data_IF_594426035711
#
_entry.id   IF_594426035711
#
_cell.length_a   1.000
_cell.length_b   1.000
_cell.length_c   1.000
_cell.angle_alpha   90.00
_cell.angle_beta   90.00
_cell.angle_gamma   90.00
#
_symmetry.space_group_name_H-M   'P 1'
#
loop_
_entity.id
_entity.type
_entity.pdbx_description
1 polymer ?
#
# COMPACT_ATOMS: atom_id res chain seq x y z
N UNK A 1 5.14 -33.19 -10.60
CA UNK A 1 4.03 -33.13 -11.73
C UNK A 1 3.35 -32.63 -11.51
N UNK A 2 3.03 -31.39 -12.41
CA UNK A 2 1.89 -30.18 -12.27
C UNK A 2 0.80 -30.83 -13.02
N UNK A 3 -0.36 -31.06 -12.69
CA UNK A 3 -1.56 -31.63 -12.84
C UNK A 3 -1.83 -30.96 -14.21
N UNK A 4 -2.41 -31.63 -15.51
CA UNK A 4 -2.68 -31.01 -16.77
C UNK A 4 -3.95 -30.03 -16.66
N UNK A 5 -3.98 -28.95 -16.89
CA UNK A 5 -5.38 -27.90 -16.36
C UNK A 5 -5.76 -28.59 -17.43
N UNK A 6 -7.20 -29.55 -16.73
CA UNK A 6 -8.35 -29.75 -18.21
C UNK A 6 -9.03 -28.53 -18.41
N UNK A 7 -8.80 -27.81 -19.32
CA UNK A 7 -9.52 -26.39 -19.59
C UNK A 7 -10.95 -26.92 -20.22
N UNK A 8 -11.95 -26.57 -19.26
CA UNK A 8 -13.34 -26.68 -19.71
C UNK A 8 -13.40 -26.73 -21.16
N UNK A 9 -14.45 -27.43 -21.77
CA UNK A 9 -15.28 -27.31 -23.17
C UNK A 9 -16.13 -25.45 -22.79
N UNK A 10 -16.48 -25.02 -22.03
CA UNK A 10 -16.97 -23.80 -21.95
C UNK A 10 -15.34 -22.74 -21.95
N UNK A 11 -14.56 -23.01 -21.40
CA UNK A 11 -13.60 -22.13 -21.62
C UNK A 11 -12.62 -21.97 -22.91
N UNK A 12 -13.04 -22.73 -23.25
CA UNK A 12 -12.65 -23.19 -24.93
C UNK A 12 -13.10 -22.26 -26.00
N UNK A 13 -13.99 -21.99 -25.88
CA UNK A 13 -15.18 -20.74 -26.46
C UNK A 13 -15.01 -19.64 -25.79
N UNK A 14 -14.40 -19.16 -25.10
CA UNK A 14 -14.23 -17.94 -24.34
C UNK A 14 -13.60 -16.96 -25.13
N UNK A 15 -14.16 -15.79 -25.06
CA UNK A 15 -13.63 -14.78 -25.71
C UNK A 15 -12.93 -13.59 -25.48
N UNK A 16 -12.11 -12.74 -25.55
CA UNK A 16 -11.69 -11.01 -25.02
C UNK A 16 -12.67 -10.18 -25.99
N UNK A 17 -13.41 -9.13 -25.62
CA UNK A 17 -13.71 -7.92 -26.39
C UNK A 17 -11.96 -7.14 -26.31
N UNK A 18 -12.29 -6.40 -27.15
CA UNK A 18 -10.72 -5.32 -27.10
C UNK A 18 -10.34 -4.65 -25.78
N UNK A 19 -11.30 -4.19 -25.48
CA UNK A 19 -11.39 -4.11 -24.03
C UNK A 19 -10.99 -4.40 -22.44
N UNK A 20 -10.67 -6.20 -23.08
CA UNK A 20 -10.37 -7.41 -22.28
C UNK A 20 -11.38 -7.65 -21.34
N UNK A 21 -12.70 -7.22 -21.36
CA UNK A 21 -14.00 -8.14 -20.98
C UNK A 21 -13.90 -9.66 -21.54
N UNK A 22 -14.25 -10.60 -20.36
CA UNK A 22 -14.47 -11.57 -21.60
C UNK A 22 -16.13 -12.14 -21.52
N UNK A 23 -16.40 -12.89 -22.73
CA UNK A 23 -17.63 -12.86 -23.38
C UNK A 23 -17.74 -14.27 -23.86
N UNK A 24 -18.66 -14.79 -24.24
CA UNK A 24 -19.35 -16.02 -25.25
C UNK A 24 -20.51 -15.65 -25.81
N UNK A 25 -19.79 -16.51 -27.08
CA UNK A 25 -21.11 -16.38 -28.34
C UNK A 25 -21.90 -17.25 -27.95
N UNK A 26 -22.94 -16.88 -28.03
CA UNK A 26 -25.05 -17.40 -27.77
C UNK A 26 -24.80 -18.49 -28.90
N UNK A 27 -23.86 -18.27 -30.54
CA UNK A 27 -23.78 -19.31 -31.56
C UNK A 27 -22.75 -20.44 -31.19
N UNK A 28 -21.88 -19.73 -30.60
CA UNK A 28 -21.03 -21.09 -30.13
C UNK A 28 -21.36 -21.97 -28.96
N UNK A 29 -22.04 -21.57 -28.01
CA UNK A 29 -22.61 -22.21 -26.76
C UNK A 29 -23.90 -22.88 -27.07
N UNK A 30 -24.44 -22.49 -28.10
CA UNK A 30 -26.05 -22.99 -28.48
C UNK A 30 -25.51 -24.92 -28.99
N UNK A 31 -24.31 -25.15 -29.83
CA UNK A 31 -23.96 -26.77 -29.79
C UNK A 31 -23.76 -27.59 -28.59
N UNK A 32 -23.13 -26.93 -27.78
CA UNK A 32 -22.73 -26.95 -26.34
C UNK A 32 -23.78 -27.66 -25.36
N UNK A 33 -24.96 -26.84 -25.51
CA UNK A 33 -25.95 -27.02 -24.62
C UNK A 33 -27.36 -28.42 -25.24
N UNK A 34 -26.83 -28.71 -26.45
CA UNK A 34 -27.20 -29.72 -27.47
C UNK A 34 -28.60 -28.92 -28.17
N UNK A 35 -28.24 -27.64 -28.66
CA UNK A 35 -29.34 -26.70 -29.36
C UNK A 35 -29.00 -27.31 -31.10
N UNK A 36 -30.20 -27.61 -31.69
CA UNK A 36 -29.74 -27.72 -32.76
C UNK A 36 -30.25 -26.51 -33.87
N UNK A 37 -31.66 -25.61 -33.12
CA UNK A 37 -32.38 -24.72 -33.53
C UNK A 37 -32.06 -23.52 -32.90
N UNK A 38 -31.79 -22.14 -33.93
CA UNK A 38 -31.48 -20.92 -33.00
C UNK A 38 -32.63 -20.61 -32.22
N UNK A 39 -34.23 -21.00 -32.73
CA UNK A 39 -35.35 -20.42 -31.91
C UNK A 39 -35.68 -21.28 -30.74
N UNK A 40 -35.23 -22.47 -30.32
CA UNK A 40 -35.19 -22.84 -29.76
C UNK A 40 -34.02 -22.54 -28.56
N UNK A 41 -32.72 -21.95 -28.91
CA UNK A 41 -32.00 -21.62 -28.06
C UNK A 41 -32.55 -20.05 -27.87
N UNK A 42 -33.07 -19.37 -28.21
CA UNK A 42 -33.09 -18.12 -28.11
C UNK A 42 -34.32 -18.20 -27.33
N UNK A 43 -35.24 -18.81 -27.52
CA UNK A 43 -36.47 -19.04 -26.09
C UNK A 43 -35.59 -19.35 -24.82
N UNK A 44 -34.46 -20.17 -24.33
CA UNK A 44 -33.72 -20.43 -23.42
C UNK A 44 -32.67 -19.08 -22.88
N UNK A 45 -32.20 -18.50 -24.02
CA UNK A 45 -32.10 -17.12 -23.84
C UNK A 45 -32.98 -16.52 -22.93
N UNK A 46 -34.16 -16.07 -23.75
CA UNK A 46 -35.16 -15.47 -22.86
C UNK A 46 -35.67 -15.72 -21.78
N UNK A 47 -35.90 -17.09 -21.31
CA UNK A 47 -36.06 -17.46 -19.67
C UNK A 47 -34.67 -16.83 -19.11
N UNK A 48 -33.24 -17.42 -19.71
CA UNK A 48 -32.26 -16.71 -18.37
C UNK A 48 -32.50 -15.00 -18.36
N UNK A 49 -33.08 -14.65 -19.42
CA UNK A 49 -32.92 -12.84 -18.93
C UNK A 49 -34.05 -12.59 -18.05
N UNK A 50 -35.13 -13.57 -18.38
CA UNK A 50 -36.38 -13.28 -17.24
C UNK A 50 -35.78 -13.26 -15.81
N UNK A 51 -35.07 -14.31 -15.72
CA UNK A 51 -34.74 -14.85 -13.96
C UNK A 51 -33.69 -14.21 -13.53
N UNK A 52 -32.75 -13.32 -14.74
CA UNK A 52 -31.93 -12.65 -14.10
C UNK A 52 -32.46 -11.11 -13.52
N UNK A 53 -33.54 -10.77 -14.53
CA UNK A 53 -34.06 -9.85 -13.84
C UNK A 53 -34.92 -9.91 -12.70
N UNK A 54 -36.03 -10.85 -12.64
CA UNK A 54 -36.61 -10.98 -11.45
C UNK A 54 -35.27 -11.69 -10.21
N UNK A 55 -34.07 -11.35 -10.18
CA UNK A 55 -33.33 -11.53 -9.18
C UNK A 55 -32.38 -10.27 -9.04
N UNK A 56 -33.18 -9.47 -10.05
CA UNK A 56 -32.13 -8.21 -9.82
C UNK A 56 -30.88 -7.41 -10.25
N UNK A 57 -30.26 -8.54 -11.11
CA UNK A 57 -29.49 -8.26 -12.04
C UNK A 57 -29.72 -7.52 -13.48
N UNK A 58 -28.76 -6.67 -14.13
CA UNK A 58 -28.81 -6.59 -15.77
C UNK A 58 -29.09 -7.39 -16.30
N UNK A 59 -30.10 -7.81 -17.24
CA UNK A 59 -30.06 -8.44 -18.20
C UNK A 59 -29.53 -7.70 -19.66
N UNK A 60 -29.37 -6.36 -19.99
CA UNK A 60 -28.58 -5.96 -20.65
C UNK A 60 -27.27 -6.16 -20.39
N UNK A 61 -26.66 -5.87 -19.36
CA UNK A 61 -25.15 -5.94 -19.15
C UNK A 61 -25.20 -7.66 -19.24
N UNK A 62 -25.60 -7.92 -18.87
CA UNK A 62 -25.08 -9.86 -18.65
C UNK A 62 -25.46 -10.41 -20.32
N UNK A 63 -26.69 -9.99 -21.06
CA UNK A 63 -27.14 -10.35 -22.55
C UNK A 63 -26.85 -9.82 -23.47
N UNK A 64 -25.69 -8.59 -23.50
CA UNK A 64 -26.02 -7.70 -24.88
C UNK A 64 -26.37 -8.37 -26.09
N UNK A 65 -27.20 -8.16 -27.10
CA UNK A 65 -26.93 -8.47 -28.33
C UNK A 65 -25.45 -7.77 -29.31
N UNK A 66 -25.15 -8.57 -30.04
CA UNK A 66 -23.56 -8.73 -30.94
C UNK A 66 -24.41 -7.56 -31.34
N UNK A 67 -23.42 -6.16 -32.08
CA UNK A 67 -23.60 -5.56 -32.86
C UNK A 67 -23.26 -5.65 -34.02
N UNK A 68 -22.62 -7.47 -34.67
CA UNK A 68 -21.66 -7.54 -35.37
C UNK A 68 -22.89 -9.15 -35.92
N UNK A 69 -23.45 -8.85 -36.95
CA UNK A 69 -24.10 -9.83 -37.41
C UNK A 69 -23.41 -10.66 -38.18
N UNK A 70 -23.51 -12.16 -37.72
CA UNK A 70 -22.10 -12.73 -38.20
C UNK A 70 -23.00 -13.45 -39.35
N UNK A 71 -22.53 -12.33 -40.66
CA UNK A 71 -23.37 -12.78 -41.80
C UNK A 71 -22.13 -12.32 -43.31
N UNK A 72 -20.92 -12.89 -43.45
CA UNK A 72 -20.21 -12.37 -44.62
C UNK A 72 -20.89 -12.72 -45.59
N UNK A 73 -22.15 -13.74 -45.60
CA UNK A 73 -22.37 -14.09 -46.64
C UNK A 73 -24.06 -14.73 -46.61
N UNK A 74 -24.55 -14.15 -45.46
CA UNK A 74 -26.12 -14.69 -45.38
C UNK A 74 -26.54 -13.80 -44.99
N UNK A 75 -28.24 -13.97 -44.37
CA UNK A 75 -29.29 -12.91 -43.38
C UNK A 75 -28.74 -12.48 -41.87
N UNK A 76 -28.89 -11.75 -41.67
CA UNK A 76 -28.49 -11.27 -40.31
C UNK A 76 -28.97 -12.36 -39.56
N UNK A 77 -27.98 -12.71 -38.85
CA UNK A 77 -28.20 -13.75 -37.80
C UNK A 77 -27.74 -13.48 -36.40
N UNK A 78 -29.08 -13.19 -35.56
CA UNK A 78 -28.91 -12.75 -34.63
C UNK A 78 -27.78 -13.50 -33.61
N UNK A 79 -27.20 -13.18 -32.64
CA UNK A 79 -26.30 -13.49 -31.57
C UNK A 79 -26.19 -12.43 -30.41
N UNK A 80 -25.82 -12.90 -29.15
CA UNK A 80 -25.76 -12.44 -28.02
C UNK A 80 -23.96 -12.93 -27.60
N UNK A 81 -23.70 -11.60 -26.95
CA UNK A 81 -21.92 -11.72 -26.07
C UNK A 81 -22.62 -11.57 -24.65
N UNK A 82 -22.37 -13.28 -24.39
CA UNK A 82 -23.23 -13.74 -22.97
C UNK A 82 -21.83 -13.29 -21.87
N UNK A 83 -22.29 -12.96 -20.73
CA UNK A 83 -20.92 -12.92 -19.61
C UNK A 83 -21.30 -14.43 -19.12
N UNK A 84 -20.37 -14.62 -18.23
CA UNK A 84 -20.01 -16.28 -17.73
C UNK A 84 -21.22 -16.27 -16.95
N UNK A 85 -22.08 -15.47 -16.00
CA UNK A 85 -23.24 -15.55 -15.51
C UNK A 85 -24.24 -15.65 -16.37
N UNK A 86 -24.77 -14.99 -17.47
CA UNK A 86 -25.62 -15.55 -18.66
C UNK A 86 -25.67 -17.04 -19.12
N UNK A 87 -24.56 -17.38 -19.38
CA UNK A 87 -24.57 -18.96 -19.88
C UNK A 87 -24.58 -19.62 -18.63
N UNK A 88 -24.29 -19.77 -17.29
CA UNK A 88 -24.65 -20.28 -16.84
C UNK A 88 -26.41 -19.93 -16.55
N UNK A 89 -26.73 -19.40 -16.31
CA UNK A 89 -28.72 -18.71 -16.30
C UNK A 89 -29.00 -19.45 -17.29
N UNK A 90 -28.21 -19.41 -18.56
CA UNK A 90 -29.06 -20.18 -19.80
C UNK A 90 -28.51 -21.59 -19.79
N UNK A 91 -27.95 -22.05 -19.38
CA UNK A 91 -27.95 -23.78 -18.96
C UNK A 91 -28.90 -24.07 -17.94
N UNK A 92 -28.98 -23.63 -16.80
CA UNK A 92 -29.99 -23.33 -15.46
C UNK A 92 -31.16 -23.29 -16.29
N UNK A 93 -31.74 -22.35 -16.99
CA UNK A 93 -33.20 -22.41 -17.68
C UNK A 93 -33.62 -22.75 -18.87
N UNK A 94 -32.49 -23.73 -19.22
CA UNK A 94 -32.94 -24.68 -21.07
C UNK A 94 -33.59 -25.87 -20.44
N UNK A 95 -33.88 -26.48 -21.58
CA UNK A 95 -34.66 -27.66 -21.92
C UNK A 95 -34.13 -29.12 -21.18
N UNK A 96 -34.78 -29.30 -20.14
CA UNK A 96 -34.02 -30.33 -19.02
C UNK A 96 -34.15 -31.36 -19.87
N UNK A 97 -35.20 -31.71 -20.81
CA UNK A 97 -35.04 -32.79 -21.85
C UNK A 97 -33.88 -33.16 -22.54
N UNK A 98 -32.80 -32.51 -22.57
CA UNK A 98 -31.31 -32.37 -23.38
C UNK A 98 -30.50 -32.94 -22.48
N UNK A 99 -29.64 -33.84 -22.63
CA UNK A 99 -28.83 -34.63 -21.37
C UNK A 99 -27.41 -33.29 -21.16
N UNK A 100 -26.92 -32.65 -22.06
CA UNK A 100 -25.95 -31.77 -21.53
C UNK A 100 -26.72 -30.77 -20.73
N UNK A 101 -27.95 -29.99 -21.04
CA UNK A 101 -28.49 -29.18 -19.50
C UNK A 101 -28.74 -29.99 -18.60
N UNK A 102 -29.19 -31.18 -18.34
CA UNK A 102 -29.75 -31.54 -17.50
C UNK A 102 -28.23 -32.42 -16.54
N UNK A 103 -27.58 -32.70 -17.41
CA UNK A 103 -26.05 -33.03 -16.91
C UNK A 103 -25.48 -31.34 -16.21
N UNK A 104 -25.13 -29.99 -16.79
CA UNK A 104 -24.95 -29.02 -16.07
C UNK A 104 -25.67 -28.75 -14.94
N UNK A 105 -27.16 -28.64 -14.86
CA UNK A 105 -28.24 -28.61 -13.87
C UNK A 105 -27.70 -29.46 -12.29
N UNK A 106 -26.95 -30.96 -12.79
CA UNK A 106 -26.80 -31.87 -11.60
C UNK A 106 -25.53 -30.97 -10.99
N UNK A 107 -24.64 -31.00 -12.21
CA UNK A 107 -22.95 -30.60 -11.67
C UNK A 107 -23.35 -28.87 -11.13
N UNK A 108 -24.30 -28.31 -11.14
CA UNK A 108 -24.97 -27.17 -9.97
C UNK A 108 -25.13 -27.70 -8.54
N UNK A 109 -25.96 -28.60 -9.04
CA UNK A 109 -26.41 -28.91 -7.22
C UNK A 109 -25.27 -29.71 -6.45
N UNK A 110 -24.34 -30.13 -7.36
CA UNK A 110 -23.51 -30.97 -7.17
C UNK A 110 -22.22 -29.78 -6.21
N UNK A 111 -22.02 -28.82 -7.13
CA UNK A 111 -21.37 -27.97 -6.78
C UNK A 111 -22.00 -26.75 -5.64
N UNK A 112 -23.21 -26.82 -5.53
CA UNK A 112 -23.87 -25.92 -4.43
C UNK A 112 -23.49 -26.77 -3.08
N UNK A 113 -23.95 -27.64 -3.36
CA UNK A 113 -23.81 -28.35 -2.17
C UNK A 113 -22.51 -28.68 -1.75
N UNK A 114 -21.22 -29.20 -2.75
CA UNK A 114 -19.96 -28.58 -2.25
C UNK A 114 -19.39 -27.36 -1.28
N UNK A 115 -19.83 -26.31 -2.29
CA UNK A 115 -19.83 -25.07 -1.87
C UNK A 115 -20.34 -24.67 0.05
N UNK A 116 -22.06 -25.60 0.00
CA UNK A 116 -22.39 -25.32 1.11
C UNK A 116 -21.76 -26.12 2.52
N UNK A 117 -21.16 -27.24 2.00
CA UNK A 117 -20.74 -28.06 2.82
C UNK A 117 -18.94 -27.34 3.12
N UNK A 118 -18.36 -27.21 2.38
CA UNK A 118 -17.35 -26.02 2.57
C UNK A 118 -16.75 -25.26 3.71
N UNK A 119 -16.53 -25.91 4.88
CA UNK A 119 -16.50 -24.77 5.95
C UNK A 119 -15.18 -24.37 5.33
N UNK A 120 -15.17 -22.77 5.70
CA UNK A 120 -14.15 -22.08 5.40
C UNK A 120 -13.04 -22.98 6.07
N UNK A 121 -11.81 -22.93 5.28
CA UNK A 121 -10.37 -23.52 5.85
C UNK A 121 -10.48 -23.67 7.15
N UNK A 122 -10.38 -24.75 7.96
CA UNK A 122 -10.41 -25.16 9.72
C UNK A 122 -9.18 -24.43 9.76
N UNK A 123 -9.95 -23.68 11.04
CA UNK A 123 -9.01 -22.54 11.67
C UNK A 123 -7.54 -23.43 11.64
N UNK A 124 -5.95 -22.96 11.18
CA UNK A 124 -5.32 -23.56 11.85
C UNK A 124 -4.96 -23.60 13.39
N UNK A 125 -5.22 -25.00 13.65
CA UNK A 125 -4.71 -25.54 15.18
C UNK A 125 -3.24 -26.34 15.88
N UNK A 126 -3.23 -25.99 16.87
CA UNK A 126 -2.04 -26.64 17.68
C UNK A 126 -0.69 -26.34 16.74
N UNK A 127 -0.10 -27.33 16.12
CA UNK A 127 1.39 -26.91 15.52
C UNK A 127 1.42 -26.32 14.51
N UNK A 128 0.13 -25.79 13.66
CA UNK A 128 0.42 -25.55 12.21
C UNK A 128 -0.05 -23.65 12.18
N UNK A 129 -1.11 -23.88 13.45
CA UNK A 129 -0.83 -22.03 13.81
C UNK A 129 0.57 -21.15 14.19
N UNK A 130 1.19 -22.45 15.21
CA UNK A 130 2.40 -22.27 15.57
C UNK A 130 4.04 -22.02 14.32
N UNK A 131 3.69 -22.63 13.56
CA UNK A 131 4.26 -22.85 12.15
C UNK A 131 4.33 -21.81 11.89
N UNK A 132 2.92 -21.29 11.59
CA UNK A 132 2.72 -19.59 10.89
C UNK A 132 2.97 -18.45 11.33
N UNK A 133 2.79 -18.49 12.67
CA UNK A 133 3.29 -17.44 13.35
C UNK A 133 4.62 -17.55 12.99
N UNK A 134 5.32 -18.31 13.36
CA UNK A 134 7.02 -18.58 13.61
C UNK A 134 7.55 -17.82 12.18
N UNK A 135 6.47 -18.60 10.95
CA UNK A 135 7.13 -17.94 9.86
C UNK A 135 6.79 -16.65 9.06
N UNK A 136 5.82 -16.42 9.90
CA UNK A 136 5.61 -14.74 9.77
C UNK A 136 6.54 -13.64 10.66
N UNK A 137 6.74 -14.15 11.66
CA UNK A 137 7.63 -13.81 12.26
C UNK A 137 9.15 -13.28 11.98
N UNK A 138 9.55 -14.69 11.33
CA UNK A 138 10.89 -14.34 10.49
C UNK A 138 10.70 -13.67 9.24
N UNK A 139 9.82 -13.28 8.38
CA UNK A 139 9.58 -12.83 7.69
C UNK A 139 9.95 -10.84 8.01
N UNK A 140 9.01 -10.70 8.98
CA UNK A 140 8.73 -9.69 9.78
C UNK A 140 10.81 -9.31 10.37
N UNK A 141 11.49 -10.32 10.84
CA UNK A 141 12.62 -10.18 11.46
C UNK A 141 13.30 -9.48 10.20
N UNK A 142 13.27 -10.51 8.92
CA UNK A 142 14.20 -10.26 8.13
C UNK A 142 13.72 -8.61 7.59
N UNK A 143 12.65 -8.56 7.24
CA UNK A 143 12.39 -6.96 6.65
C UNK A 143 12.86 -5.89 7.55
N UNK A 144 12.83 -5.97 8.95
CA UNK A 144 13.61 -4.97 9.89
C UNK A 144 15.19 -4.82 10.37
N UNK A 145 15.58 -6.29 9.23
CA UNK A 145 17.38 -6.35 9.32
C UNK A 145 17.63 -5.41 8.52
N UNK A 146 17.07 -5.68 7.44
CA UNK A 146 17.29 -5.31 5.93
C UNK A 146 17.35 -3.74 5.87
N UNK A 147 16.20 -3.11 7.10
CA UNK A 147 15.96 -2.03 7.12
C UNK A 147 17.50 -1.18 7.97
N UNK A 148 17.87 -2.08 8.82
CA UNK A 148 18.98 -1.40 9.74
C UNK A 148 20.44 -1.84 9.38
N UNK A 149 20.13 -2.76 8.35
CA UNK A 149 21.67 -2.77 7.57
C UNK A 149 21.43 -1.12 6.40
N UNK A 150 20.66 -0.61 5.98
CA UNK A 150 20.52 0.23 5.18
C UNK A 150 20.57 1.61 5.88
N UNK A 151 20.05 1.52 7.32
CA UNK A 151 20.01 2.75 7.98
C UNK A 151 21.67 3.02 8.64
N UNK A 152 21.93 1.93 9.26
CA UNK A 152 23.20 1.96 9.89
C UNK A 152 24.34 2.80 9.28
N UNK A 153 24.68 2.66 7.72
CA UNK A 153 25.99 3.61 6.98
C UNK A 153 25.08 4.58 7.01
N UNK A 154 24.31 5.29 6.87
CA UNK A 154 23.50 6.39 7.21
C UNK A 154 23.94 7.24 8.15
N UNK A 155 23.59 6.61 9.49
CA UNK A 155 23.90 6.55 10.87
C UNK A 155 25.30 7.15 11.40
N UNK A 156 25.96 5.74 10.45
CA UNK A 156 27.27 6.14 10.89
C UNK A 156 28.14 7.38 10.18
N UNK A 157 27.45 7.50 8.75
CA UNK A 157 28.26 8.90 7.82
C UNK A 157 27.75 9.87 8.23
N UNK A 158 26.23 10.25 9.29
CA UNK A 158 25.74 11.14 10.38
C UNK A 158 26.72 11.46 11.49
N UNK A 159 26.99 10.78 11.91
CA UNK A 159 28.05 10.63 13.27
C UNK A 159 29.38 11.51 12.46
N UNK A 160 30.34 10.76 11.11
CA UNK A 160 31.37 11.36 10.91
C UNK A 160 31.03 12.71 10.52
N UNK A 161 30.24 13.06 9.63
CA UNK A 161 29.93 14.35 9.40
C UNK A 161 29.77 15.58 10.26
N UNK A 162 29.35 14.63 11.42
CA UNK A 162 29.41 15.86 12.71
C UNK A 162 31.07 15.77 13.68
N UNK A 163 31.46 14.36 12.87
CA UNK A 163 32.74 14.61 14.11
C UNK A 163 33.74 15.23 12.83
N UNK A 164 33.48 15.57 11.91
CA UNK A 164 34.71 16.02 10.77
C UNK A 164 34.57 17.43 10.78
N UNK A 165 33.17 18.17 11.34
CA UNK A 165 33.47 19.18 11.51
C UNK A 165 33.59 20.07 12.48
N UNK A 166 34.85 19.81 13.29
CA UNK A 166 34.82 20.18 14.47
C UNK A 166 34.37 19.89 15.98
N UNK A 167 32.78 18.90 15.24
CA UNK A 167 32.11 18.50 16.47
C UNK A 167 30.86 19.87 16.95
N UNK A 168 31.38 21.24 16.91
CA UNK A 168 30.97 22.48 17.26
C UNK A 168 29.47 22.78 16.61
N UNK A 169 28.13 22.64 17.14
CA UNK A 169 27.13 23.35 16.49
C UNK A 169 26.52 24.85 16.92
N UNK A 170 26.02 25.42 16.01
CA UNK A 170 24.96 26.57 16.44
C UNK A 170 24.10 26.27 17.60
N UNK A 171 23.85 27.58 18.45
CA UNK A 171 22.25 27.18 19.02
C UNK A 171 21.05 26.84 18.78
N UNK A 172 21.38 27.79 17.41
CA UNK A 172 20.35 27.43 16.44
C UNK A 172 19.75 25.56 15.94
N UNK A 173 21.43 25.35 15.31
CA UNK A 173 21.48 23.65 14.87
C UNK A 173 20.89 22.76 16.27
N UNK A 174 21.43 22.90 17.30
CA UNK A 174 21.51 22.18 18.28
C UNK A 174 19.84 21.88 19.01
N UNK A 175 19.32 23.41 18.88
CA UNK A 175 17.32 23.48 18.71
C UNK A 175 16.80 22.46 17.77
N UNK A 176 16.77 23.12 16.20
CA UNK A 176 16.54 21.95 15.51
C UNK A 176 16.85 20.47 15.61
N UNK A 177 17.91 19.98 15.94
CA UNK A 177 17.81 18.57 16.26
C UNK A 177 17.06 18.13 17.44
N UNK A 178 17.10 19.24 18.15
CA UNK A 178 16.32 18.80 19.42
C UNK A 178 14.47 18.88 19.19
N UNK A 179 14.68 19.12 18.46
CA UNK A 179 12.51 19.77 17.85
C UNK A 179 12.20 20.73 18.53
N UNK A 180 13.06 21.52 19.02
CA UNK A 180 12.94 23.21 19.71
C UNK A 180 12.79 24.13 19.15
N UNK A 181 11.84 25.24 19.56
CA UNK A 181 12.30 26.99 18.70
C UNK A 181 13.63 27.27 19.43
N UNK A 182 14.40 27.71 18.58
CA UNK A 182 16.33 28.12 19.11
C UNK A 182 15.65 29.67 20.42
N UNK A 183 14.59 30.16 20.73
CA UNK A 183 14.07 31.48 21.16
C UNK A 183 13.88 30.03 22.82
N UNK A 184 13.23 29.04 22.93
CA UNK A 184 13.09 28.30 23.90
C UNK A 184 14.09 27.53 24.35
N UNK A 185 15.32 26.93 23.59
CA UNK A 185 16.19 26.54 23.86
C UNK A 185 17.18 27.44 24.46
N UNK A 186 17.12 28.45 23.39
CA UNK A 186 18.39 29.55 24.53
C UNK A 186 17.96 29.95 26.17
N UNK A 187 16.41 29.94 26.14
CA UNK A 187 15.66 30.37 27.38
C UNK A 187 15.97 29.39 28.11
N UNK A 188 16.12 27.73 28.04
CA UNK A 188 16.81 26.88 28.86
C UNK A 188 17.67 26.67 29.45
N UNK A 189 18.72 27.33 28.13
CA UNK A 189 20.33 27.05 28.10
C UNK A 189 20.28 28.39 29.39
N UNK A 190 19.59 29.43 29.63
CA UNK A 190 20.02 30.39 30.76
C UNK A 190 19.43 29.91 32.04
N UNK A 191 18.06 29.15 31.92
CA UNK A 191 17.88 28.94 33.06
C UNK A 191 18.45 27.87 33.88
N UNK A 192 19.00 26.74 33.24
CA UNK A 192 19.69 25.79 33.40
C UNK A 192 21.23 26.37 33.89
N UNK A 193 21.37 27.82 33.80
CA UNK A 193 22.63 28.39 34.04
C UNK A 193 23.72 27.60 33.29
N UNK A 194 23.56 27.38 31.99
CA UNK A 194 24.77 27.05 31.10
C UNK A 194 25.64 28.02 30.38
N UNK A 195 24.86 29.41 30.06
CA UNK A 195 25.06 30.49 29.49
C UNK A 195 24.45 31.62 30.09
N UNK A 196 25.35 32.73 29.65
CA UNK A 196 24.88 34.09 30.43
C UNK A 196 24.63 35.09 29.09
N UNK A 197 24.13 36.13 29.92
CA UNK A 197 23.64 36.78 28.81
C UNK A 197 25.02 38.61 28.95
N UNK A 198 25.34 38.43 27.54
CA UNK A 198 25.93 39.80 27.85
C UNK A 198 26.16 41.10 26.73
N UNK A 199 26.33 42.21 27.30
CA UNK A 199 25.93 43.18 26.29
C UNK A 199 27.62 43.79 25.62
N UNK A 200 27.09 43.93 24.37
CA UNK A 200 28.11 44.59 23.65
C UNK A 200 27.86 45.94 23.32
N UNK A 201 29.21 46.72 23.08
CA UNK A 201 29.57 48.19 23.65
C UNK A 201 28.67 48.79 22.61
N UNK A 202 28.46 48.19 21.35
CA UNK A 202 27.15 48.24 20.35
C UNK A 202 25.49 48.55 20.48
N UNK A 203 25.56 48.01 22.09
CA UNK A 203 23.83 47.31 22.76
C UNK A 203 23.61 46.51 22.53
N UNK A 204 24.46 45.52 21.18
CA UNK A 204 24.16 44.44 21.30
C UNK A 204 23.90 43.17 22.00
N UNK A 205 22.83 42.39 22.41
CA UNK A 205 22.54 41.08 23.11
C UNK A 205 23.53 39.77 22.97
N UNK A 206 24.86 39.37 23.40
CA UNK A 206 25.24 38.00 23.19
C UNK A 206 25.25 37.62 24.18
N UNK A 207 25.68 36.11 23.86
CA UNK A 207 25.69 34.86 24.72
C UNK A 207 27.07 34.41 24.79
N UNK A 208 27.93 33.83 25.97
CA UNK A 208 28.58 33.17 26.36
C UNK A 208 28.66 32.24 27.82
N UNK A 209 29.31 31.62 28.18
CA UNK A 209 29.25 30.27 28.63
C UNK A 209 29.89 30.54 29.81
N UNK A 210 29.74 29.70 31.50
CA UNK A 210 30.16 29.79 32.54
C UNK A 210 31.89 29.13 32.18
N UNK A 211 32.38 29.34 32.96
CA UNK A 211 33.91 28.69 33.30
C UNK A 211 33.87 27.65 32.88
N UNK A 212 32.94 26.70 34.48
CA UNK A 212 33.05 25.32 34.15
C UNK A 212 32.19 24.45 33.38
N UNK A 213 31.68 25.26 32.24
CA UNK A 213 31.25 24.58 30.67
C UNK A 213 32.03 25.18 29.90
N UNK A 214 33.54 25.54 30.11
CA UNK A 214 34.95 25.66 28.99
C UNK A 214 34.53 24.36 27.74
N UNK A 215 34.40 22.82 28.34
CA UNK A 215 34.75 21.91 27.64
C UNK A 215 33.08 21.40 26.68
N UNK A 216 32.17 22.15 27.52
CA UNK A 216 31.05 22.07 26.05
C UNK A 216 30.60 23.33 25.74
N UNK A 217 31.53 24.19 25.88
CA UNK A 217 30.53 25.49 24.43
C UNK A 217 32.01 26.18 23.98
N UNK A 218 32.17 26.55 23.02
CA UNK A 218 33.07 27.45 22.42
C UNK A 218 32.39 29.00 21.96
N UNK A 219 33.40 30.32 22.61
CA UNK A 219 32.86 31.29 21.90
C UNK A 219 33.81 32.03 20.38
N UNK A 220 33.34 31.73 19.41
CA UNK A 220 33.84 32.57 18.50
C UNK A 220 33.96 34.19 18.16
N UNK A 221 35.14 34.62 18.20
CA UNK A 221 34.80 36.14 18.18
C UNK A 221 34.91 36.62 16.70
N UNK A 222 33.84 37.63 16.28
CA UNK A 222 33.95 38.36 15.21
C UNK A 222 33.96 39.51 15.01
N UNK A 223 34.49 40.37 14.24
CA UNK A 223 34.98 42.06 14.58
C UNK A 223 33.68 42.23 13.39
N UNK A 224 32.52 43.31 14.04
CA UNK A 224 31.28 43.93 13.38
C UNK A 224 32.09 45.27 13.09
N UNK A 225 32.06 46.23 11.89
CA UNK A 225 32.22 47.22 11.63
C UNK A 225 30.95 48.04 11.56
N UNK A 226 31.26 49.24 12.23
CA UNK A 226 30.54 50.49 12.44
C UNK A 226 30.62 51.85 12.41
N UNK A 227 29.80 52.76 11.68
CA UNK A 227 30.13 53.92 11.51
C UNK A 227 30.83 54.68 12.14
N UNK A 228 31.04 54.30 13.86
CA UNK A 228 31.81 55.04 14.82
C UNK A 228 32.88 54.09 15.20
N UNK A 229 33.41 52.97 14.40
CA UNK A 229 34.31 52.02 15.19
C UNK A 229 34.39 50.65 14.48
N UNK A 230 34.81 49.88 14.99
CA UNK A 230 34.89 48.34 15.05
C UNK A 230 34.41 47.05 16.85
N UNK A 231 33.44 46.81 16.74
CA UNK A 231 33.25 46.34 18.10
C UNK A 231 33.12 44.33 17.53
N UNK A 232 33.88 44.12 18.80
CA UNK A 232 33.73 42.36 18.45
C UNK A 232 32.61 41.66 19.66
N UNK A 233 32.57 40.75 18.17
CA UNK A 233 31.41 39.84 18.53
C UNK A 233 31.63 38.50 19.15
N UNK A 234 30.31 37.40 19.79
CA UNK A 234 31.04 36.45 20.10
C UNK A 234 29.71 35.55 19.57
N UNK A 235 30.08 34.68 18.88
CA UNK A 235 28.98 33.40 18.68
C UNK A 235 29.31 32.54 19.08
N UNK A 236 28.19 31.98 20.50
CA UNK A 236 28.60 30.39 20.83
C UNK A 236 27.81 29.82 20.46
N UNK A 237 28.90 28.54 20.32
CA UNK A 237 29.07 27.15 19.59
C UNK A 237 28.93 26.35 20.61
N UNK A 238 28.24 24.81 20.40
CA UNK A 238 28.22 23.70 21.47
C UNK A 238 29.00 22.44 20.79
N UNK A 239 29.87 22.30 21.75
CA UNK A 239 30.83 20.81 21.30
C UNK A 239 29.87 19.61 21.56
N UNK A 240 30.57 18.97 21.15
CA UNK A 240 29.71 17.05 21.11
C UNK A 240 29.63 17.19 22.45
N UNK A 241 30.48 16.70 23.39
CA UNK A 241 30.12 17.11 24.88
C UNK A 241 29.20 17.78 25.20
N UNK A 242 28.94 18.84 25.16
CA UNK A 242 28.11 19.85 25.02
C UNK A 242 26.52 19.70 24.92
N UNK A 243 26.45 19.07 24.05
CA UNK A 243 25.47 17.95 23.14
C UNK A 243 24.74 17.22 23.94
N UNK A 244 25.69 16.31 24.45
CA UNK A 244 25.56 15.00 25.52
C UNK A 244 25.20 15.59 26.68
N UNK A 245 25.46 16.48 27.07
CA UNK A 245 25.28 17.12 28.45
C UNK A 245 23.85 17.40 28.36
N UNK A 246 23.32 18.54 27.19
CA UNK A 246 22.33 19.11 27.08
C UNK A 246 20.99 18.16 27.01
N UNK A 247 21.21 16.82 26.17
CA UNK A 247 20.57 15.90 25.93
C UNK A 247 20.08 15.05 27.27
N UNK A 248 21.26 14.82 27.85
CA UNK A 248 21.17 14.21 29.34
C UNK A 248 20.42 14.84 30.54
N UNK A 249 20.48 15.92 30.16
CA UNK A 249 19.29 16.79 31.40
C UNK A 249 18.40 16.95 30.43
N UNK A 250 18.22 17.13 29.03
CA UNK A 250 16.73 17.49 28.73
C UNK A 250 15.73 15.77 29.14
N UNK A 251 16.48 14.47 28.56
CA UNK A 251 16.16 13.28 29.35
C UNK A 251 15.59 13.11 30.63
N UNK A 252 16.18 13.84 31.75
CA UNK A 252 15.59 13.38 33.46
C UNK A 252 14.22 14.78 33.41
N UNK A 253 14.46 15.84 32.49
CA UNK A 253 12.99 16.54 32.52
C UNK A 253 11.69 15.72 31.84
N UNK A 254 11.93 14.73 30.95
CA UNK A 254 10.24 14.08 30.66
C UNK A 254 10.18 12.73 31.29
N UNK A 255 10.81 12.51 32.57
CA UNK A 255 10.24 11.85 33.20
C UNK A 255 9.47 12.08 34.92
#
# INVERSE_FOLDING_TARGET
MSAPVIVSPFDAIRHLTDEGREYWSARDLMPLLGYEKWERFADAISRAKLAARNAGYDAAQNFPASGKVSGSRGPAQADYHLSRYACYLVALNGDPRKPEIAAAQTYFVIKTREAETATAAPALTGTDLLAAAVLEAQRMIEAKDARIAELEPKADLADTYLTAQGGSRLIREAAKLLGMREREFRQWLLDERLIFAKHAPCGAVQYDHYAQFTHYFQAHEHVVAHSWGSCAHYTLRILPRGMELITARLGRISK
#
